data_IF_972401794417
#
_entry.id   IF_972401794417
#
_cell.length_a   1.000
_cell.length_b   1.000
_cell.length_c   1.000
_cell.angle_alpha   90.00
_cell.angle_beta   90.00
_cell.angle_gamma   90.00
#
_symmetry.space_group_name_H-M   'P 1'
#
loop_
_entity.id
_entity.type
_entity.pdbx_description
1 polymer ?
#
# COMPACT_ATOMS: atom_id res chain seq x y z
N UNK A 1 7.16 30.09 -14.25
CA UNK A 1 6.79 29.03 -15.07
C UNK A 1 6.12 27.74 -14.37
N UNK A 2 5.51 27.19 -15.10
CA UNK A 2 4.63 26.06 -14.07
C UNK A 2 5.07 25.05 -15.03
N UNK A 3 5.49 23.71 -13.96
CA UNK A 3 5.90 22.19 -14.34
C UNK A 3 5.60 21.18 -14.61
N UNK A 4 5.64 20.60 -15.91
CA UNK A 4 4.79 19.49 -16.31
C UNK A 4 5.69 18.49 -17.01
N UNK A 5 4.83 17.27 -17.62
CA UNK A 5 5.61 16.38 -18.46
C UNK A 5 4.78 15.67 -19.76
N UNK A 6 5.34 15.95 -20.31
CA UNK A 6 4.10 15.46 -21.83
C UNK A 6 3.04 14.42 -21.63
N UNK A 7 3.36 13.30 -21.39
CA UNK A 7 3.27 12.17 -21.35
C UNK A 7 4.32 10.84 -20.94
N UNK A 8 4.19 9.60 -20.32
CA UNK A 8 4.74 9.17 -20.07
C UNK A 8 4.81 7.47 -20.71
N UNK A 9 5.57 7.05 -21.07
CA UNK A 9 5.59 5.69 -22.17
C UNK A 9 5.63 4.74 -21.02
N UNK A 10 4.59 4.84 -20.34
CA UNK A 10 4.70 3.20 -19.64
C UNK A 10 2.66 2.55 -19.36
N UNK A 11 2.84 1.76 -18.41
CA UNK A 11 1.19 0.96 -17.97
C UNK A 11 0.52 2.06 -17.33
N UNK A 12 -0.22 2.12 -17.00
CA UNK A 12 -1.65 3.02 -15.90
C UNK A 12 -1.14 3.28 -14.91
N UNK A 13 -0.62 2.24 -13.99
CA UNK A 13 -0.36 2.66 -12.74
C UNK A 13 1.34 3.41 -12.67
N UNK A 14 1.88 2.91 -13.42
CA UNK A 14 3.09 3.76 -13.35
C UNK A 14 3.00 5.06 -14.30
N UNK A 15 1.85 5.61 -14.91
CA UNK A 15 1.55 6.99 -15.04
C UNK A 15 0.64 8.02 -13.96
N UNK A 16 0.39 6.61 -12.95
CA UNK A 16 -0.17 7.42 -11.71
C UNK A 16 0.75 8.02 -10.64
N UNK A 17 1.69 6.88 -10.62
CA UNK A 17 3.08 6.95 -9.54
C UNK A 17 3.86 8.54 -10.16
N UNK A 18 4.14 8.57 -11.62
CA UNK A 18 4.70 9.92 -11.82
C UNK A 18 3.38 11.24 -11.87
N UNK A 19 2.38 10.87 -11.71
CA UNK A 19 1.61 11.72 -11.52
C UNK A 19 1.68 12.01 -9.68
N UNK A 20 1.98 11.69 -8.78
CA UNK A 20 2.28 11.64 -7.47
C UNK A 20 3.69 11.86 -7.44
N UNK A 21 4.73 12.20 -8.43
CA UNK A 21 5.95 12.89 -8.17
C UNK A 21 5.79 14.03 -8.94
N UNK A 22 4.97 14.28 -10.11
CA UNK A 22 4.61 15.26 -10.40
C UNK A 22 4.51 16.87 -9.48
N UNK A 23 3.52 16.39 -8.70
CA UNK A 23 2.57 17.08 -7.62
C UNK A 23 3.28 17.20 -6.58
N UNK A 24 4.18 16.08 -6.01
CA UNK A 24 5.47 16.38 -4.66
C UNK A 24 6.60 17.52 -5.33
N UNK A 25 6.75 17.58 -6.39
CA UNK A 25 7.78 17.86 -6.94
C UNK A 25 7.40 19.70 -6.68
N UNK A 26 6.00 19.93 -7.72
CA UNK A 26 5.35 21.28 -7.55
C UNK A 26 5.27 21.75 -6.18
N UNK A 27 4.74 20.89 -4.91
CA UNK A 27 4.66 21.27 -3.71
C UNK A 27 6.04 21.49 -3.32
N UNK A 28 7.34 21.06 -3.21
CA UNK A 28 8.55 21.14 -2.98
C UNK A 28 8.96 22.44 -3.18
N UNK A 29 8.74 22.01 -5.08
CA UNK A 29 9.75 23.38 -5.55
C UNK A 29 8.82 24.92 -5.29
N UNK A 30 7.49 24.69 -4.69
CA UNK A 30 6.35 26.08 -4.66
C UNK A 30 6.35 26.32 -6.20
N UNK A 31 6.19 25.93 -6.80
CA UNK A 31 6.05 25.21 -8.67
C UNK A 31 4.95 25.54 -9.07
N UNK A 32 3.70 26.19 -9.56
CA UNK A 32 2.90 26.13 -10.34
C UNK A 32 2.67 24.80 -11.50
N UNK A 33 1.91 23.65 -11.08
CA UNK A 33 1.65 22.69 -12.04
C UNK A 33 0.77 22.64 -13.28
N UNK A 34 0.67 22.13 -14.62
CA UNK A 34 -0.21 21.66 -15.25
C UNK A 34 -0.09 20.24 -15.45
N UNK A 35 -1.43 19.88 -15.48
CA UNK A 35 -1.43 18.24 -15.36
C UNK A 35 -1.03 17.46 -17.07
N UNK A 36 0.00 16.33 -16.46
CA UNK A 36 0.61 15.94 -17.98
C UNK A 36 -1.00 15.03 -18.56
N UNK A 37 -0.56 15.09 -19.86
CA UNK A 37 -1.01 13.80 -20.74
C UNK A 37 -1.11 12.50 -20.00
N UNK A 38 -1.90 11.57 -20.33
CA UNK A 38 -2.14 10.24 -20.33
C UNK A 38 -1.26 9.75 -21.52
N UNK A 39 -0.80 8.40 -21.38
CA UNK A 39 -0.18 7.79 -22.61
C UNK A 39 -0.78 6.44 -23.40
N UNK A 40 -1.87 6.32 -24.19
CA UNK A 40 -2.19 4.54 -24.43
C UNK A 40 -1.51 3.60 -25.48
N UNK A 41 -0.97 2.80 -24.60
CA UNK A 41 0.02 2.01 -25.34
C UNK A 41 -0.31 1.02 -26.31
N UNK A 42 -0.65 0.63 -27.56
CA UNK A 42 -0.77 -0.50 -28.46
C UNK A 42 0.42 -1.05 -28.53
N UNK A 43 0.49 -2.21 -27.77
CA UNK A 43 1.71 -2.82 -28.50
C UNK A 43 2.17 -3.38 -29.61
N UNK A 44 1.36 -4.01 -30.34
CA UNK A 44 1.08 -4.77 -31.65
C UNK A 44 1.58 -3.92 -32.88
N UNK A 45 1.50 -2.23 -32.48
CA UNK A 45 1.59 -1.27 -33.59
C UNK A 45 2.84 -0.44 -33.37
N UNK A 46 3.12 -0.65 -32.33
CA UNK A 46 3.88 0.40 -31.55
C UNK A 46 3.46 1.70 -31.33
N UNK A 47 2.04 1.90 -31.53
CA UNK A 47 1.80 3.35 -31.75
C UNK A 47 1.37 4.07 -29.94
N UNK A 48 1.67 4.60 -29.66
CA UNK A 48 1.19 5.70 -28.94
C UNK A 48 -0.02 6.95 -28.56
N UNK A 49 -0.97 6.66 -28.81
CA UNK A 49 -1.75 7.63 -28.33
C UNK A 49 -1.79 8.52 -27.06
N UNK A 50 -2.00 9.60 -27.41
CA UNK A 50 -2.13 10.22 -26.02
C UNK A 50 -3.73 10.94 -25.88
N UNK A 51 -3.93 11.36 -24.57
CA UNK A 51 -5.21 11.23 -23.79
C UNK A 51 -5.03 12.55 -22.86
N UNK A 52 -5.98 13.60 -22.97
CA UNK A 52 -6.18 14.64 -22.27
C UNK A 52 -6.31 13.86 -20.49
N UNK A 53 -5.88 14.33 -19.59
CA UNK A 53 -6.22 14.17 -17.93
C UNK A 53 -7.62 14.08 -17.96
N UNK A 54 -8.43 15.40 -18.22
CA UNK A 54 -9.83 15.50 -18.49
C UNK A 54 -10.89 14.10 -19.36
N UNK A 55 -10.08 13.85 -20.27
CA UNK A 55 -11.17 12.85 -20.69
C UNK A 55 -10.62 11.47 -19.52
N UNK A 56 -9.89 10.72 -19.35
CA UNK A 56 -10.20 9.68 -18.27
C UNK A 56 -10.40 9.85 -16.95
N UNK A 57 -10.32 11.17 -15.96
CA UNK A 57 -9.94 11.50 -14.59
C UNK A 57 -10.71 13.24 -14.79
N UNK A 58 -11.42 13.14 -13.29
CA UNK A 58 -12.14 14.45 -12.89
C UNK A 58 -11.36 15.57 -12.95
N UNK A 59 -10.85 16.42 -13.55
CA UNK A 59 -10.11 17.27 -12.90
C UNK A 59 -10.23 18.40 -11.70
N UNK A 60 -11.90 18.63 -11.27
CA UNK A 60 -11.94 19.07 -10.05
C UNK A 60 -11.98 18.41 -8.96
N UNK A 61 -12.22 17.04 -9.28
CA UNK A 61 -11.81 16.35 -7.50
C UNK A 61 -10.23 16.49 -7.67
N UNK A 62 -9.14 16.47 -7.99
CA UNK A 62 -7.94 16.73 -8.33
C UNK A 62 -7.54 17.81 -7.77
N UNK A 63 -8.41 19.32 -8.07
CA UNK A 63 -7.96 20.50 -7.78
C UNK A 63 -8.39 20.38 -6.38
N UNK A 64 -9.20 19.73 -5.78
CA UNK A 64 -9.76 19.96 -4.47
C UNK A 64 -8.69 19.59 -3.37
N UNK A 65 -7.70 18.54 -3.52
CA UNK A 65 -6.18 17.65 -3.02
C UNK A 65 -5.38 19.02 -3.27
N UNK A 66 -5.06 19.81 -4.57
CA UNK A 66 -4.56 20.52 -5.11
C UNK A 66 -3.90 21.94 -3.93
N UNK A 67 -5.45 22.58 -4.08
CA UNK A 67 -6.08 23.29 -2.93
C UNK A 67 -5.87 23.15 -1.78
N UNK A 68 -6.19 21.98 -1.19
CA UNK A 68 -5.87 21.40 0.64
C UNK A 68 -4.38 21.54 0.69
N UNK A 69 -3.52 21.27 -0.01
CA UNK A 69 -2.20 21.20 0.24
C UNK A 69 -1.50 22.45 -0.33
N UNK A 70 -2.35 23.64 -1.01
CA UNK A 70 -1.74 24.85 -1.33
C UNK A 70 -1.16 24.60 -2.24
N UNK A 71 -0.80 23.45 -3.51
CA UNK A 71 0.12 23.39 -4.45
C UNK A 71 -0.87 24.06 -5.81
N UNK A 72 0.04 25.33 -5.83
CA UNK A 72 -0.51 26.10 -7.06
C UNK A 72 -0.75 25.08 -8.55
N UNK A 73 -1.91 25.48 -9.16
CA UNK A 73 -2.59 24.82 -10.03
C UNK A 73 -2.69 26.09 -11.23
N UNK A 74 -2.33 25.63 -12.48
CA UNK A 74 -2.77 25.93 -13.85
C UNK A 74 -3.21 25.46 -15.16
N UNK A 75 -4.82 25.79 -15.47
CA UNK A 75 -5.16 24.96 -15.95
C UNK A 75 -4.32 25.10 -17.68
N UNK A 76 -4.75 24.15 -18.30
CA UNK A 76 -4.06 24.62 -19.67
C UNK A 76 -4.39 25.31 -20.39
N UNK A 77 -5.51 25.71 -20.39
CA UNK A 77 -6.33 26.91 -20.95
C UNK A 77 -5.24 27.87 -20.99
N UNK A 78 -4.69 28.83 -19.43
CA UNK A 78 -4.19 29.63 -19.41
C UNK A 78 -2.28 30.13 -20.12
N UNK A 79 -2.07 29.45 -21.42
CA UNK A 79 -1.22 29.16 -21.79
C UNK A 79 0.17 29.90 -20.91
N UNK A 80 0.78 28.90 -20.03
CA UNK A 80 1.86 30.21 -19.03
C UNK A 80 2.45 28.96 -19.88
N UNK A 81 3.56 30.31 -19.75
CA UNK A 81 5.54 29.63 -19.77
C UNK A 81 5.49 28.06 -18.70
N UNK A 82 5.72 27.07 -19.91
CA UNK A 82 6.01 25.78 -19.47
C UNK A 82 7.11 25.69 -19.13
N UNK A 83 8.02 24.93 -18.00
CA UNK A 83 8.93 24.09 -18.02
C UNK A 83 8.81 22.43 -17.93
N UNK A 84 9.09 22.01 -18.67
CA UNK A 84 8.84 20.42 -19.32
C UNK A 84 10.35 19.51 -18.06
N UNK A 85 9.67 19.10 -17.37
CA UNK A 85 10.46 18.40 -16.30
C UNK A 85 10.72 17.02 -16.88
N UNK A 86 11.90 15.77 -16.44
CA UNK A 86 11.51 14.71 -16.94
C UNK A 86 10.59 13.41 -16.49
N UNK A 87 9.57 13.45 -17.03
CA UNK A 87 8.45 12.19 -16.55
C UNK A 87 8.67 10.70 -15.84
N UNK A 88 10.14 9.94 -16.20
CA UNK A 88 10.93 9.01 -15.11
C UNK A 88 11.31 9.92 -14.34
N UNK A 89 12.11 10.94 -14.04
CA UNK A 89 12.32 11.37 -12.45
C UNK A 89 11.19 11.60 -11.90
N UNK A 90 9.82 12.07 -12.45
CA UNK A 90 8.55 12.44 -11.72
C UNK A 90 8.21 10.72 -11.19
N UNK A 91 8.24 9.46 -12.00
CA UNK A 91 7.96 8.52 -11.79
C UNK A 91 9.01 8.27 -10.63
N UNK A 92 10.34 8.20 -10.63
CA UNK A 92 11.06 7.87 -9.59
C UNK A 92 10.86 8.41 -7.99
N UNK A 93 10.41 9.82 -8.03
CA UNK A 93 9.89 10.19 -6.93
C UNK A 93 8.71 10.17 -6.60
N UNK A 94 7.77 9.53 -7.49
CA UNK A 94 6.26 9.04 -7.25
C UNK A 94 6.35 7.60 -6.39
N UNK A 95 7.57 7.02 -6.56
CA UNK A 95 8.01 5.56 -6.51
C UNK A 95 8.02 5.50 -4.95
N UNK A 96 9.09 6.44 -4.83
CA UNK A 96 9.70 6.36 -3.23
C UNK A 96 9.07 7.13 -2.26
N UNK A 97 7.71 8.39 -2.61
CA UNK A 97 6.39 8.58 -1.91
C UNK A 97 5.37 7.78 -1.66
N UNK A 98 5.57 6.67 -2.64
CA UNK A 98 4.36 5.97 -2.64
C UNK A 98 4.69 4.90 -1.87
N UNK A 99 6.48 4.36 -1.83
CA UNK A 99 6.71 3.40 -0.71
C UNK A 99 7.03 3.69 0.79
N UNK A 100 6.99 4.76 0.77
CA UNK A 100 7.14 5.95 1.97
C UNK A 100 5.84 5.79 2.85
N UNK A 101 4.59 6.13 2.40
CA UNK A 101 3.12 6.21 1.93
C UNK A 101 2.99 4.10 2.45
N UNK A 102 3.50 3.20 2.41
CA UNK A 102 3.65 2.21 2.45
C UNK A 102 4.11 1.73 4.03
N UNK A 103 5.42 2.62 3.99
CA UNK A 103 6.11 2.06 5.76
C UNK A 103 5.44 3.24 6.70
N UNK A 104 4.94 3.83 6.59
CA UNK A 104 3.86 4.94 7.43
C UNK A 104 2.22 3.69 7.75
N UNK A 105 2.11 3.23 6.67
CA UNK A 105 0.76 2.36 6.70
C UNK A 105 -0.34 3.07 6.83
N UNK A 106 -1.28 2.94 8.37
CA UNK A 106 -2.35 4.07 8.54
C UNK A 106 -2.14 5.32 8.34
N UNK A 107 -0.72 5.98 9.10
CA UNK A 107 -0.39 6.85 9.37
C UNK A 107 -0.64 7.53 7.97
N UNK A 108 -0.44 7.29 7.23
CA UNK A 108 -0.33 7.89 5.42
C UNK A 108 -1.61 8.11 5.08
N UNK A 109 -2.70 8.14 5.71
CA UNK A 109 -3.90 8.22 4.90
C UNK A 109 -4.26 9.68 4.86
N UNK A 110 -4.02 10.36 5.38
CA UNK A 110 -4.06 11.83 5.08
C UNK A 110 -3.20 12.37 4.00
N UNK A 111 -2.13 11.35 3.82
CA UNK A 111 -1.01 12.02 3.04
C UNK A 111 -1.01 12.35 1.99
N UNK A 112 -0.27 13.90 1.17
CA UNK A 112 -0.14 14.02 -0.14
C UNK A 112 -0.18 13.04 -1.20
N UNK A 113 0.16 11.47 -1.12
CA UNK A 113 0.55 10.57 -1.89
C UNK A 113 -1.45 9.66 -1.76
N UNK A 114 -1.69 9.75 -0.91
CA UNK A 114 -3.01 8.92 -0.63
C UNK A 114 -4.12 9.98 -1.39
N UNK A 115 -3.91 10.94 -0.80
CA UNK A 115 -5.01 12.16 -1.39
C UNK A 115 -5.13 12.54 -2.63
N UNK A 116 -3.89 12.24 -3.21
CA UNK A 116 -3.88 12.41 -4.92
C UNK A 116 -4.81 10.66 -5.60
N UNK A 117 -4.12 10.01 -5.30
CA UNK A 117 -5.00 8.94 -5.46
C UNK A 117 -6.72 8.22 -4.50
N UNK A 118 -7.01 9.12 -3.83
CA UNK A 118 -8.10 9.17 -3.64
C UNK A 118 -9.00 9.95 -4.55
N UNK A 119 -8.36 10.99 -4.85
CA UNK A 119 -9.25 12.02 -5.96
C UNK A 119 -9.83 12.17 -6.66
N UNK A 120 -8.93 10.51 -7.53
CA UNK A 120 -7.60 10.55 -8.69
C UNK A 120 -9.17 9.89 -9.49
N UNK A 121 -10.10 10.33 -9.88
CA UNK A 121 -11.63 9.73 -9.73
C UNK A 121 -11.76 9.54 -11.14
N UNK A 122 -11.88 8.40 -11.88
CA UNK A 122 -12.39 8.37 -13.39
C UNK A 122 -13.45 9.05 -13.68
N UNK A 123 -13.57 9.93 -14.97
CA UNK A 123 -14.66 10.55 -15.16
C UNK A 123 -15.73 9.72 -15.26
N UNK A 124 -17.17 10.17 -15.30
CA UNK A 124 -18.42 9.32 -14.99
C UNK A 124 -18.84 8.22 -16.00
N UNK A 125 -18.38 8.74 -17.46
CA UNK A 125 -17.96 7.76 -18.17
C UNK A 125 -17.65 5.88 -18.21
N UNK A 126 -16.33 6.32 -17.81
CA UNK A 126 -15.41 5.46 -17.70
C UNK A 126 -15.73 4.35 -16.36
N UNK A 127 -16.25 5.71 -15.04
CA UNK A 127 -16.97 4.71 -13.47
C UNK A 127 -17.99 3.74 -14.07
N UNK A 128 -18.91 4.83 -15.01
CA UNK A 128 -19.88 3.97 -14.99
C UNK A 128 -20.09 2.33 -16.20
N UNK A 129 -19.02 2.85 -17.08
CA UNK A 129 -18.85 1.27 -17.83
C UNK A 129 -18.60 0.39 -17.02
N UNK A 130 -17.60 0.39 -16.04
CA UNK A 130 -16.75 -0.51 -14.80
C UNK A 130 -17.84 -0.65 -14.17
N UNK A 131 -18.65 -0.27 -13.35
CA UNK A 131 -19.95 -0.29 -12.41
C UNK A 131 -20.62 -1.20 -13.70
N UNK A 132 -21.16 -0.87 -14.96
CA UNK A 132 -21.98 -2.01 -15.75
C UNK A 132 -21.41 -3.37 -16.23
N UNK A 133 -20.12 -3.47 -16.42
CA UNK A 133 -18.80 -4.49 -16.14
C UNK A 133 -18.75 -5.42 -14.50
N UNK A 134 -18.74 -4.84 -13.80
CA UNK A 134 -18.40 -5.53 -12.51
C UNK A 134 -20.19 -5.92 -12.49
N UNK A 135 -21.37 -5.24 -12.47
CA UNK A 135 -22.51 -5.87 -12.15
C UNK A 135 -22.44 -7.12 -13.05
N UNK A 136 -22.26 -7.25 -14.31
CA UNK A 136 -22.41 -8.29 -15.43
C UNK A 136 -21.77 -9.61 -15.06
N UNK A 137 -20.39 -9.09 -14.25
CA UNK A 137 -19.09 -10.71 -13.94
C UNK A 137 -20.24 -11.04 -12.12
N UNK A 138 -20.68 -10.18 -11.32
CA UNK A 138 -21.91 -10.90 -10.63
C UNK A 138 -22.62 -11.38 -11.13
N UNK A 139 -23.42 -10.59 -12.02
CA UNK A 139 -24.59 -11.83 -12.76
C UNK A 139 -24.04 -13.30 -13.39
N UNK A 140 -23.30 -13.40 -13.52
CA UNK A 140 -22.32 -14.30 -13.83
C UNK A 140 -21.68 -15.42 -13.32
N UNK A 141 -21.63 -14.87 -11.58
CA UNK A 141 -21.50 -15.51 -10.63
C UNK A 141 -20.39 -15.50 -10.48
N UNK A 142 -19.44 -14.18 -10.84
CA UNK A 142 -17.85 -13.79 -10.63
C UNK A 142 -17.51 -13.47 -9.70
N UNK A 143 -17.18 -14.00 -8.74
CA UNK A 143 -16.72 -13.28 -7.18
C UNK A 143 -14.84 -12.96 -7.22
N UNK A 144 -14.57 -13.70 -7.93
CA UNK A 144 -12.90 -13.90 -7.65
C UNK A 144 -12.24 -12.99 -9.42
N UNK A 145 -11.38 -12.70 -9.27
CA UNK A 145 -10.66 -11.93 -10.23
C UNK A 145 -9.09 -12.47 -9.80
N UNK A 146 -8.24 -12.25 -11.19
CA UNK A 146 -6.75 -12.57 -11.45
C UNK A 146 -6.57 -12.05 -11.74
N UNK A 147 -5.22 -11.62 -11.61
CA UNK A 147 -4.24 -10.56 -12.88
C UNK A 147 -3.37 -12.01 -13.37
N UNK A 148 -3.66 -12.05 -15.03
CA UNK A 148 -2.72 -13.12 -15.49
C UNK A 148 -1.35 -11.73 -16.13
N UNK A 149 -0.39 -11.74 -15.24
CA UNK A 149 0.87 -11.36 -15.74
C UNK A 149 1.73 -12.00 -16.42
N UNK A 150 1.40 -12.41 -17.70
CA UNK A 150 1.97 -13.58 -18.14
C UNK A 150 2.34 -13.13 -19.70
N UNK A 151 2.25 -11.91 -19.79
CA UNK A 151 2.15 -11.24 -21.59
C UNK A 151 4.01 -11.11 -21.52
N UNK A 152 4.28 -11.20 -23.12
CA UNK A 152 5.35 -11.00 -23.51
C UNK A 152 6.34 -10.04 -22.90
N UNK A 153 5.91 -8.77 -22.70
CA UNK A 153 7.27 -7.84 -22.26
C UNK A 153 7.39 -8.30 -20.68
N UNK A 154 6.41 -9.15 -19.81
CA UNK A 154 6.39 -9.67 -18.52
C UNK A 154 7.78 -10.63 -18.34
N UNK A 155 7.28 -11.36 -19.83
CA UNK A 155 8.11 -12.54 -19.53
C UNK A 155 10.12 -12.18 -20.02
N UNK A 156 10.02 -11.01 -20.99
CA UNK A 156 11.60 -10.20 -20.86
C UNK A 156 11.81 -9.82 -19.60
N UNK A 157 10.95 -9.12 -18.95
CA UNK A 157 11.40 -8.25 -17.76
C UNK A 157 11.72 -9.53 -16.58
N UNK A 158 10.62 -10.74 -16.44
CA UNK A 158 10.96 -11.69 -15.32
C UNK A 158 12.19 -12.44 -15.81
N UNK A 159 12.78 -12.43 -16.88
CA UNK A 159 13.92 -13.29 -17.36
C UNK A 159 15.34 -12.85 -17.40
N UNK A 160 15.15 -11.31 -16.92
CA UNK A 160 16.47 -10.30 -17.74
C UNK A 160 16.85 -9.57 -16.64
N UNK A 161 15.97 -8.85 -15.95
CA UNK A 161 15.54 -8.28 -14.94
C UNK A 161 15.50 -8.40 -13.59
N UNK A 162 14.10 -9.25 -13.36
CA UNK A 162 13.98 -9.82 -11.69
C UNK A 162 15.31 -10.53 -11.47
N UNK A 163 15.71 -11.94 -11.94
CA UNK A 163 16.89 -12.49 -10.65
C UNK A 163 18.13 -11.81 -10.48
N UNK A 164 18.24 -10.64 -10.70
CA UNK A 164 19.38 -9.45 -10.37
C UNK A 164 18.63 -9.28 -9.18
N UNK A 165 17.75 -9.11 -8.34
CA UNK A 165 17.51 -8.60 -7.21
C UNK A 165 16.16 -9.61 -6.62
N UNK A 166 15.57 -10.50 -7.51
CA UNK A 166 14.86 -11.24 -6.88
C UNK A 166 15.05 -12.64 -5.86
N UNK A 167 14.42 -13.06 -4.82
CA UNK A 167 15.51 -14.48 -3.91
C UNK A 167 15.11 -15.50 -5.20
N UNK A 168 16.06 -16.43 -5.09
CA UNK A 168 15.22 -17.70 -6.04
C UNK A 168 13.91 -17.87 -6.39
N UNK A 169 13.46 -18.17 -4.65
CA UNK A 169 12.43 -18.84 -4.15
C UNK A 169 11.39 -18.25 -4.55
N UNK A 170 11.50 -17.39 -5.60
CA UNK A 170 10.11 -16.38 -5.80
C UNK A 170 9.40 -16.50 -7.50
N UNK A 171 8.35 -16.49 -7.04
CA UNK A 171 7.49 -17.08 -8.10
C UNK A 171 6.80 -16.31 -8.98
N UNK A 172 8.01 -15.46 -9.55
CA UNK A 172 7.43 -14.26 -10.39
C UNK A 172 7.33 -14.64 -12.01
N UNK A 173 7.54 -15.58 -12.52
CA UNK A 173 7.36 -16.15 -13.77
C UNK A 173 6.63 -17.70 -14.34
N UNK A 174 5.22 -17.62 -13.83
CA UNK A 174 4.41 -18.57 -13.50
C UNK A 174 3.95 -18.85 -14.75
N UNK A 175 3.38 -19.77 -15.12
CA UNK A 175 2.57 -19.84 -16.54
C UNK A 175 1.62 -19.78 -15.98
N UNK A 176 0.00 -19.49 -16.80
CA UNK A 176 -0.95 -19.12 -16.31
C UNK A 176 -2.06 -20.29 -15.66
N UNK A 177 -1.62 -22.02 -15.60
CA UNK A 177 -2.43 -23.00 -15.46
C UNK A 177 -1.86 -23.04 -14.03
N UNK A 178 -0.93 -22.69 -13.36
CA UNK A 178 0.04 -22.41 -11.72
C UNK A 178 -0.71 -21.18 -11.38
N UNK A 179 -0.83 -20.39 -11.93
CA UNK A 179 -1.54 -19.07 -11.19
C UNK A 179 -2.60 -19.62 -10.74
N UNK A 180 -3.57 -20.48 -11.70
CA UNK A 180 -5.22 -20.79 -11.00
C UNK A 180 -5.14 -21.75 -10.62
N UNK A 181 -4.20 -22.76 -10.43
CA UNK A 181 -3.53 -23.96 -9.72
C UNK A 181 -4.07 -23.15 -8.13
N UNK A 182 -2.83 -22.69 -7.75
CA UNK A 182 -2.91 -21.42 -6.82
C UNK A 182 -3.85 -21.06 -5.99
N UNK A 183 -4.86 -20.13 -6.98
CA UNK A 183 -6.06 -19.87 -6.64
C UNK A 183 -6.85 -20.63 -6.09
N UNK A 184 -7.18 -21.90 -6.79
CA UNK A 184 -8.04 -23.15 -6.55
C UNK A 184 -7.92 -23.59 -5.03
N UNK A 185 -6.46 -24.13 -5.26
CA UNK A 185 -6.17 -24.44 -3.71
C UNK A 185 -6.25 -23.40 -2.42
N UNK A 186 -6.22 -21.82 -2.91
CA UNK A 186 -6.51 -21.08 -1.77
C UNK A 186 -8.10 -20.89 -1.20
N UNK A 187 -8.97 -20.93 -2.60
CA UNK A 187 -10.22 -20.08 -2.31
C UNK A 187 -11.54 -21.69 -2.55
N UNK A 188 -10.47 -22.90 -2.63
CA UNK A 188 -12.43 -23.48 -2.87
C UNK A 188 -12.40 -23.98 -1.73
N UNK A 189 -13.60 -24.54 -1.82
CA UNK A 189 -14.62 -25.32 -2.92
C UNK A 189 -15.58 -23.49 -3.81
N UNK A 190 -15.22 -22.73 -3.35
CA UNK A 190 -16.43 -21.46 -3.61
C UNK A 190 -15.61 -20.99 -5.13
N UNK A 191 -14.12 -21.14 -5.55
CA UNK A 191 -13.46 -20.75 -6.69
C UNK A 191 -14.12 -21.41 -7.91
N UNK A 192 -15.15 -20.86 -8.55
CA UNK A 192 -15.34 -22.09 -9.93
C UNK A 192 -15.49 -20.93 -10.83
N UNK A 193 -15.52 -19.76 -10.87
CA UNK A 193 -15.57 -18.72 -11.76
C UNK A 193 -14.63 -17.62 -11.34
N UNK A 194 -13.83 -16.99 -12.36
CA UNK A 194 -12.75 -15.85 -12.55
C UNK A 194 -13.01 -14.69 -13.28
N UNK A 195 -12.79 -13.98 -12.95
CA UNK A 195 -12.73 -12.49 -13.94
C UNK A 195 -10.88 -12.18 -14.03
N UNK A 196 -10.57 -12.54 -15.61
CA UNK A 196 -9.09 -12.28 -15.91
C UNK A 196 -8.74 -10.78 -16.37
N UNK A 197 -7.74 -10.35 -15.64
CA UNK A 197 -7.32 -8.72 -15.89
C UNK A 197 -5.89 -9.35 -16.28
N UNK A 198 -5.71 -8.73 -17.38
CA UNK A 198 -4.16 -8.56 -18.60
C UNK A 198 -4.65 -7.99 -19.59
N UNK A 199 -3.70 -7.21 -20.14
CA UNK A 199 -3.57 -6.97 -21.62
C UNK A 199 -4.16 -8.66 -22.72
N UNK A 200 -5.12 -8.18 -23.03
CA UNK A 200 -5.78 -9.57 -24.07
C UNK A 200 -5.01 -9.76 -25.19
N UNK A 201 -4.53 -8.35 -25.72
CA UNK A 201 -4.23 -8.31 -27.08
C UNK A 201 -2.21 -8.88 -26.94
N UNK A 202 -2.07 -8.66 -25.91
CA UNK A 202 -0.16 -8.80 -25.60
C UNK A 202 -0.23 -10.58 -24.87
N UNK A 203 -1.33 -11.05 -24.68
CA UNK A 203 -1.54 -12.72 -24.56
C UNK A 203 -0.23 -13.35 -24.82
N UNK A 204 0.53 -14.75 -24.97
CA UNK A 204 1.34 -15.24 -25.48
C UNK A 204 0.52 -16.23 -26.07
N UNK A 205 -0.68 -16.72 -25.73
CA UNK A 205 -1.72 -17.56 -25.79
C UNK A 205 -3.13 -17.30 -25.66
N UNK A 206 -4.11 -17.49 -26.90
CA UNK A 206 -5.03 -17.26 -27.47
C UNK A 206 -5.99 -17.68 -25.90
N UNK A 207 -7.22 -16.57 -25.60
CA UNK A 207 -7.96 -16.44 -24.68
C UNK A 207 -8.70 -17.73 -24.28
N UNK A 208 -9.33 -18.18 -25.41
CA UNK A 208 -9.95 -19.51 -25.67
C UNK A 208 -8.98 -20.69 -25.46
N UNK A 209 -7.85 -20.52 -25.71
CA UNK A 209 -6.74 -21.57 -25.40
C UNK A 209 -6.80 -21.99 -24.32
N UNK A 210 -6.26 -20.79 -23.36
CA UNK A 210 -6.81 -20.58 -21.46
C UNK A 210 -7.73 -20.84 -21.30
N UNK A 211 -8.55 -20.69 -21.40
CA UNK A 211 -10.29 -20.96 -21.17
C UNK A 211 -10.66 -22.28 -21.26
N UNK A 212 -10.31 -22.92 -22.15
CA UNK A 212 -10.34 -24.48 -22.47
C UNK A 212 -9.19 -25.58 -21.70
N UNK A 213 -8.25 -24.97 -21.80
CA UNK A 213 -7.26 -25.38 -20.91
C UNK A 213 -8.01 -25.95 -19.36
N UNK A 214 -7.99 -24.30 -18.48
CA UNK A 214 -8.57 -24.24 -17.23
C UNK A 214 -10.08 -24.74 -16.73
N UNK A 215 -10.52 -24.85 -17.83
CA UNK A 215 -11.84 -25.64 -17.57
C UNK A 215 -12.21 -26.82 -17.72
N UNK A 216 -10.92 -27.74 -18.41
CA UNK A 216 -10.98 -29.37 -18.66
C UNK A 216 -10.09 -29.36 -17.43
N UNK A 217 -8.75 -28.86 -16.76
CA UNK A 217 -7.90 -29.61 -15.65
C UNK A 217 -8.76 -29.42 -14.39
N UNK A 218 -9.34 -27.67 -14.67
CA UNK A 218 -9.17 -27.48 -13.05
C UNK A 218 -10.72 -27.27 -12.78
N UNK A 219 -11.70 -27.53 -13.94
CA UNK A 219 -13.26 -27.21 -13.61
C UNK A 219 -13.75 -25.35 -13.34
N UNK A 220 -12.41 -24.56 -13.94
CA UNK A 220 -12.51 -23.06 -13.72
C UNK A 220 -13.14 -22.51 -15.16
N UNK A 221 -14.44 -21.84 -14.75
CA UNK A 221 -14.58 -20.83 -15.93
C UNK A 221 -13.75 -19.92 -16.26
N UNK A 222 -13.20 -19.18 -17.10
CA UNK A 222 -12.54 -17.73 -17.13
C UNK A 222 -13.44 -16.51 -18.45
N UNK A 223 -13.28 -15.41 -17.22
CA UNK A 223 -13.97 -14.64 -18.28
C UNK A 223 -13.04 -13.48 -18.48
N UNK A 224 -13.36 -12.64 -19.31
CA UNK A 224 -12.46 -11.29 -20.00
C UNK A 224 -13.23 -10.43 -20.26
N UNK A 225 -13.15 -8.99 -20.20
CA UNK A 225 -14.05 -7.60 -20.18
C UNK A 225 -14.62 -8.26 -21.42
N UNK A 226 -14.20 -8.18 -22.50
CA UNK A 226 -14.41 -8.61 -23.94
C UNK A 226 -15.31 -9.56 -24.09
N UNK A 227 -15.58 -10.23 -23.42
CA UNK A 227 -17.39 -11.26 -23.14
C UNK A 227 -17.86 -10.51 -22.75
N UNK A 228 -18.02 -8.99 -22.28
CA UNK A 228 -19.48 -8.21 -22.16
C UNK A 228 -19.47 -7.12 -22.26
N UNK A 229 -18.24 -6.83 -23.28
CA UNK A 229 -17.78 -5.46 -23.71
C UNK A 229 -18.04 -5.29 -25.19
N UNK A 230 -18.27 -4.77 -25.93
CA UNK A 230 -18.00 -4.76 -27.65
C UNK A 230 -16.76 -3.97 -27.68
N UNK A 231 -15.88 -4.15 -28.44
CA UNK A 231 -14.89 -3.87 -29.25
C UNK A 231 -14.82 -2.48 -29.22
N UNK A 232 -15.76 -1.52 -29.67
CA UNK A 232 -15.63 0.03 -30.09
C UNK A 232 -15.52 0.75 -28.59
N UNK A 233 -16.22 0.19 -27.15
CA UNK A 233 -15.87 0.46 -25.61
C UNK A 233 -14.44 -0.05 -25.24
N UNK A 234 -13.87 -1.21 -25.73
CA UNK A 234 -12.23 -1.31 -25.47
C UNK A 234 -11.38 -0.80 -26.88
N UNK A 235 -11.75 0.09 -27.84
CA UNK A 235 -10.71 0.63 -28.48
C UNK A 235 -9.88 1.55 -28.27
N UNK A 236 -9.68 1.95 -26.97
CA UNK A 236 -8.61 2.70 -26.23
C UNK A 236 -7.95 1.78 -25.14
N UNK A 237 -6.95 1.53 -25.27
CA UNK A 237 -6.20 0.25 -24.17
C UNK A 237 -6.49 0.88 -22.88
N UNK A 238 -5.52 2.38 -23.11
CA UNK A 238 -5.83 3.02 -21.56
C UNK A 238 -7.35 3.29 -20.50
N UNK A 239 -8.56 3.09 -21.63
CA UNK A 239 -9.95 3.13 -20.91
C UNK A 239 -10.24 1.55 -20.51
N UNK A 240 -9.49 0.16 -21.65
CA UNK A 240 -9.66 -0.62 -20.93
C UNK A 240 -8.85 -0.94 -20.04
N UNK A 241 -7.57 -0.61 -19.77
CA UNK A 241 -6.88 -1.12 -18.75
C UNK A 241 -7.56 -0.38 -17.33
N UNK A 242 -8.19 1.35 -17.38
CA UNK A 242 -9.08 1.87 -16.22
C UNK A 242 -10.35 0.86 -15.94
N UNK A 243 -10.74 0.09 -17.12
CA UNK A 243 -12.07 -0.60 -16.69
C UNK A 243 -12.05 -2.23 -15.99
N UNK A 244 -10.63 -2.56 -15.87
CA UNK A 244 -9.87 -3.65 -15.46
C UNK A 244 -9.66 -3.28 -13.78
N UNK A 245 -9.48 -2.25 -13.86
CA UNK A 245 -8.03 -1.68 -12.42
C UNK A 245 -9.56 -0.90 -11.59
N UNK A 246 -10.76 -0.54 -12.02
CA UNK A 246 -11.91 0.05 -11.34
C UNK A 246 -12.55 -1.49 -11.22
N UNK A 247 -12.80 -2.36 -11.66
CA UNK A 247 -13.32 -3.70 -11.27
C UNK A 247 -12.30 -4.16 -10.57
N UNK A 248 -11.20 -4.39 -10.35
CA UNK A 248 -10.05 -4.94 -9.29
C UNK A 248 -10.23 -4.33 -8.14
N UNK A 249 -10.69 -3.28 -7.66
CA UNK A 249 -11.01 -2.30 -6.95
C UNK A 249 -12.39 -2.76 -5.92
N UNK A 250 -13.46 -3.61 -7.08
CA UNK A 250 -14.30 -3.88 -6.01
C UNK A 250 -14.79 -5.33 -5.61
N UNK A 251 -13.70 -5.86 -6.63
CA UNK A 251 -13.54 -7.45 -6.57
C UNK A 251 -14.29 -8.52 -5.46
N UNK A 252 -15.08 -9.12 -4.80
CA UNK A 252 -14.41 -9.45 -3.48
C UNK A 252 -13.30 -10.33 -3.12
N UNK A 253 -12.93 -10.68 -3.97
CA UNK A 253 -11.34 -11.46 -4.13
C UNK A 253 -10.52 -11.50 -4.93
N UNK A 254 -9.15 -10.78 -4.89
CA UNK A 254 -8.48 -10.65 -6.43
C UNK A 254 -6.76 -11.05 -5.75
N UNK A 255 -6.45 -11.73 -6.88
CA UNK A 255 -5.15 -12.02 -7.02
C UNK A 255 -4.40 -11.29 -7.51
N UNK A 256 -2.84 -11.10 -7.58
CA UNK A 256 -2.10 -10.48 -8.61
C UNK A 256 -0.60 -10.98 -8.40
N UNK A 257 0.25 -10.57 -9.44
CA UNK A 257 1.63 -10.68 -8.99
C UNK A 257 2.14 -9.65 -8.20
N UNK A 258 2.92 -9.12 -6.80
CA UNK A 258 2.82 -8.45 -6.27
C UNK A 258 4.18 -7.06 -6.79
N UNK A 259 4.81 -8.11 -8.13
CA UNK A 259 5.69 -7.19 -8.52
C UNK A 259 5.31 -6.58 -9.74
N UNK A 260 4.46 -6.29 -10.16
CA UNK A 260 3.09 -5.79 -11.25
C UNK A 260 2.53 -4.34 -10.02
N UNK A 261 3.14 -3.12 -10.91
CA UNK A 261 2.61 -1.89 -10.19
C UNK A 261 0.85 -1.99 -10.35
N UNK A 262 0.53 -2.86 -10.93
CA UNK A 262 -1.10 -2.76 -11.92
C UNK A 262 -1.49 -3.80 -9.82
N UNK A 263 -1.26 -4.53 -9.50
CA UNK A 263 -1.41 -5.10 -8.39
C UNK A 263 -1.31 -4.69 -7.01
N UNK A 264 -0.22 -3.70 -7.14
CA UNK A 264 0.44 -3.09 -5.84
C UNK A 264 -0.40 -1.78 -5.78
N UNK A 265 -1.12 -1.10 -7.17
CA UNK A 265 -1.76 0.21 -6.94
C UNK A 265 -3.09 -0.08 -6.65
N UNK A 266 -3.55 -1.65 -7.09
CA UNK A 266 -5.21 -1.75 -6.90
C UNK A 266 -5.08 -1.60 -4.88
N UNK A 267 -4.44 -2.48 -4.33
CA UNK A 267 -4.32 -2.27 -3.18
C UNK A 267 -4.47 -1.24 -2.16
N UNK A 268 -3.23 -0.08 -2.71
CA UNK A 268 -3.40 0.99 -2.72
C UNK A 268 -4.29 1.79 -2.35
N UNK A 269 -4.81 2.06 -3.52
CA UNK A 269 -6.14 2.91 -4.20
C UNK A 269 -7.20 2.05 -3.56
N UNK A 270 -7.36 0.68 -3.27
CA UNK A 270 -8.55 0.82 -1.88
C UNK A 270 -8.16 1.06 -0.59
N UNK A 271 -7.15 1.39 0.10
CA UNK A 271 -6.82 1.98 0.85
C UNK A 271 -6.81 3.26 1.36
N UNK A 272 -6.87 4.07 -0.03
CA UNK A 272 -6.70 5.44 -0.47
C UNK A 272 -8.68 5.90 -0.02
N UNK A 273 -9.32 5.14 -1.13
CA UNK A 273 -10.75 5.23 -0.47
C UNK A 273 -11.04 4.77 0.27
N UNK A 274 -10.82 3.94 0.95
CA UNK A 274 -11.47 3.71 2.34
C UNK A 274 -10.50 4.20 3.61
N UNK A 275 -9.73 4.23 3.91
CA UNK A 275 -8.86 4.60 4.60
C UNK A 275 -8.50 3.66 5.65
N UNK A 276 -8.82 2.07 5.46
CA UNK A 276 -9.10 0.88 5.45
C UNK A 276 -8.03 0.03 4.86
N UNK A 277 -7.09 -0.71 5.34
CA UNK A 277 -6.45 -1.97 4.79
C UNK A 277 -6.91 -3.01 3.96
N UNK A 278 -7.04 -2.89 2.92
CA UNK A 278 -7.63 -3.85 2.10
C UNK A 278 -7.81 -5.54 2.83
N UNK A 279 -8.62 -6.11 2.37
CA UNK A 279 -8.27 -8.05 3.62
C UNK A 279 -8.75 -8.75 2.67
N UNK A 280 -8.95 -8.89 1.26
CA UNK A 280 -9.25 -9.79 0.89
C UNK A 280 -8.13 -9.37 -0.54
N UNK A 281 -7.20 -9.15 -0.72
CA UNK A 281 -6.06 -9.27 -1.35
C UNK A 281 -5.25 -10.02 -1.49
N UNK A 282 -4.42 -10.93 -2.52
CA UNK A 282 -3.86 -12.01 -2.31
C UNK A 282 -2.65 -11.59 -3.30
N UNK A 283 -1.32 -12.71 -3.64
CA UNK A 283 -0.20 -12.69 -4.29
C UNK A 283 -0.09 -13.98 -4.73
N UNK A 284 0.20 -14.23 -6.29
CA UNK A 284 0.41 -15.73 -6.47
C UNK A 284 2.02 -16.13 -6.64
N UNK A 285 3.01 -14.90 -6.27
CA UNK A 285 4.61 -14.91 -6.76
C UNK A 285 5.46 -15.29 -5.47
N UNK A 286 4.61 -16.07 -4.53
CA UNK A 286 5.39 -16.92 -2.75
C UNK A 286 5.59 -18.46 -3.61
N UNK A 287 6.46 -18.74 -3.07
CA UNK A 287 6.37 -20.36 -2.78
C UNK A 287 5.62 -20.97 -2.23
N UNK A 288 5.29 -21.49 -3.42
CA UNK A 288 4.38 -23.02 -2.64
C UNK A 288 2.85 -22.94 -3.48
N UNK A 289 2.30 -23.96 -3.38
CA UNK A 289 0.58 -24.26 -4.30
C UNK A 289 -0.11 -23.50 -3.67
N UNK A 290 0.03 -21.83 -3.04
CA UNK A 290 -1.16 -21.76 -2.48
C UNK A 290 -0.24 -19.99 -2.59
N UNK A 291 -1.84 -19.36 -2.97
CA UNK A 291 -1.58 -17.23 -2.73
C UNK A 291 -1.22 -17.19 -1.59
N UNK A 292 -0.43 -16.37 -1.32
CA UNK A 292 -0.27 -15.46 -0.19
C UNK A 292 -1.39 -14.70 0.08
N UNK A 293 -2.27 -14.01 1.40
CA UNK A 293 -3.21 -12.97 1.75
C UNK A 293 -1.66 -11.77 2.14
N UNK A 294 -2.13 -10.55 1.32
CA UNK A 294 -1.40 -9.62 1.30
C UNK A 294 -1.62 -9.12 2.77
N UNK A 295 -0.53 -7.84 3.01
CA UNK A 295 -0.69 -7.77 4.92
C UNK A 295 -0.68 -6.44 4.51
N UNK A 296 0.33 -5.86 4.10
CA UNK A 296 0.89 -4.41 3.75
C UNK A 296 -0.47 -3.61 2.86
N UNK A 297 -0.44 -2.33 2.37
CA UNK A 297 -1.34 -1.59 1.98
C UNK A 297 -1.24 -1.36 0.06
N UNK A 298 -0.86 -2.20 -0.28
CA UNK A 298 -0.02 -1.72 -1.99
C UNK A 298 1.40 -2.20 -2.12
N UNK A 299 2.35 -0.98 -1.52
CA UNK A 299 3.37 -0.51 -1.77
C UNK A 299 4.84 -1.38 -1.57
N UNK A 300 4.77 -2.49 -1.24
CA UNK A 300 5.39 -3.50 -0.77
C UNK A 300 5.85 -4.73 -2.28
N UNK A 301 6.55 -4.53 -2.71
CA UNK A 301 6.67 -5.31 -3.93
C UNK A 301 7.13 -6.47 -3.74
N UNK A 302 8.18 -6.82 -2.67
CA UNK A 302 8.55 -8.25 -2.16
C UNK A 302 7.57 -9.49 -2.00
N UNK A 303 7.31 -9.98 -2.50
CA UNK A 303 6.22 -10.84 -1.62
C UNK A 303 6.28 -11.41 -0.57
N UNK A 304 7.14 -11.86 0.21
CA UNK A 304 7.70 -12.13 1.69
C UNK A 304 7.01 -10.68 2.63
N UNK A 305 7.79 -9.58 2.50
CA UNK A 305 7.35 -8.18 2.60
C UNK A 305 5.77 -8.37 2.89
N UNK A 306 5.30 -7.73 1.41
CA UNK A 306 3.88 -7.85 1.38
C UNK A 306 2.89 -8.94 1.82
N UNK A 307 3.58 -9.82 2.45
CA UNK A 307 2.61 -10.72 3.11
C UNK A 307 3.03 -10.95 4.77
N UNK A 308 3.88 -10.21 5.25
CA UNK A 308 4.59 -10.11 6.90
C UNK A 308 3.34 -9.54 7.27
N UNK A 309 2.76 -9.98 8.71
CA UNK A 309 2.05 -9.44 9.28
C UNK A 309 2.68 -8.17 10.26
N UNK A 310 3.62 -8.00 10.12
CA UNK A 310 4.15 -6.35 10.57
C UNK A 310 4.40 -5.46 9.66
N UNK A 311 3.65 -5.98 8.56
CA UNK A 311 3.06 -4.31 7.31
C UNK A 311 1.80 -4.50 7.82
N UNK A 312 1.53 -5.19 8.62
CA UNK A 312 -0.37 -5.14 8.49
C UNK A 312 -0.17 -3.56 9.41
N UNK A 313 0.28 -3.25 10.98
CA UNK A 313 0.31 -1.93 11.47
C UNK A 313 -1.15 -2.33 12.08
N UNK A 314 -1.60 -3.72 12.69
CA UNK A 314 -2.98 -3.76 13.11
C UNK A 314 -2.41 -3.36 14.24
N UNK A 315 -3.76 -2.54 15.14
CA UNK A 315 -4.27 -1.66 16.35
C UNK A 315 -4.43 -2.94 17.49
N UNK A 316 -3.33 -3.49 18.43
CA UNK A 316 -4.03 -4.14 19.57
C UNK A 316 -5.05 -3.48 20.23
N UNK A 317 -5.38 -2.02 20.12
CA UNK A 317 -6.37 -1.40 21.49
C UNK A 317 -7.24 -0.74 20.08
N UNK A 318 -8.35 -1.00 20.45
CA UNK A 318 -9.94 -0.21 19.78
C UNK A 318 -8.87 1.61 19.26
N UNK A 319 -9.06 1.50 18.22
CA UNK A 319 -8.85 3.12 18.18
C UNK A 319 -10.07 4.20 17.28
N UNK A 320 -10.27 5.12 17.89
CA UNK A 320 -11.65 6.50 17.97
C UNK A 320 -11.10 7.50 16.64
N UNK A 321 -12.13 8.25 16.29
CA UNK A 321 -11.81 9.34 15.52
C UNK A 321 -11.25 10.40 15.96
N UNK A 322 -11.44 10.52 17.54
CA UNK A 322 -11.44 11.24 18.66
C UNK A 322 -10.43 11.15 19.16
N UNK A 323 -9.13 9.78 19.33
CA UNK A 323 -8.25 9.97 19.88
C UNK A 323 -7.05 11.00 19.07
N UNK A 324 -6.60 11.81 20.31
CA UNK A 324 -5.59 12.27 19.99
C UNK A 324 -4.06 11.96 19.13
N UNK A 325 -3.98 12.82 17.91
CA UNK A 325 -3.02 12.50 17.27
C UNK A 325 -1.95 13.25 17.47
N UNK A 326 -0.81 12.93 18.06
CA UNK A 326 0.38 13.91 17.47
C UNK A 326 1.56 12.88 16.75
N UNK A 327 2.39 13.70 15.62
CA UNK A 327 3.67 13.14 15.23
C UNK A 327 4.38 12.14 15.96
N UNK A 328 4.12 11.62 16.53
CA UNK A 328 5.75 11.28 17.21
C UNK A 328 6.18 10.22 16.25
N UNK A 329 7.67 9.86 16.54
CA UNK A 329 7.79 8.76 15.40
C UNK A 329 8.40 7.41 17.07
N UNK A 330 8.34 6.15 15.95
CA UNK A 330 8.63 5.65 16.60
C UNK A 330 9.67 4.55 16.12
N UNK A 331 11.12 4.78 16.63
CA UNK A 331 12.06 3.48 16.34
C UNK A 331 11.96 1.92 17.21
N UNK A 332 11.97 1.02 16.81
CA UNK A 332 11.90 -0.28 17.31
C UNK A 332 13.40 -1.19 16.75
N UNK A 333 14.27 -1.98 18.00
CA UNK A 333 15.24 -2.50 17.33
C UNK A 333 14.53 -3.47 17.55
N UNK A 334 14.55 -4.69 16.60
CA UNK A 334 14.17 -6.01 16.42
C UNK A 334 14.83 -6.83 16.22
N UNK A 335 14.90 -7.92 16.80
CA UNK A 335 15.72 -9.24 16.74
C UNK A 335 15.73 -9.72 15.19
N UNK A 336 16.86 -10.23 14.72
CA UNK A 336 17.10 -10.33 13.35
C UNK A 336 16.26 -9.53 12.78
N UNK A 337 15.68 -8.43 12.37
CA UNK A 337 14.72 -7.06 11.68
C UNK A 337 16.09 -6.16 11.48
N UNK A 338 16.75 -5.87 12.87
CA UNK A 338 17.46 -4.28 13.07
C UNK A 338 16.34 -3.63 13.44
N UNK A 339 16.97 -2.08 13.44
CA UNK A 339 16.04 -1.10 13.32
C UNK A 339 14.46 -1.02 12.64
N UNK A 340 13.64 -1.00 12.97
CA UNK A 340 12.32 -0.79 12.11
C UNK A 340 11.54 0.84 12.67
N UNK A 341 11.41 2.04 12.06
CA UNK A 341 10.95 3.23 12.18
C UNK A 341 9.52 3.54 11.75
N UNK A 342 8.83 3.69 12.43
CA UNK A 342 7.38 4.39 11.99
C UNK A 342 7.46 5.84 12.26
N UNK A 343 7.73 6.27 11.23
CA UNK A 343 7.68 8.08 10.76
C UNK A 343 6.27 8.76 10.52
N UNK A 344 5.78 10.36 11.14
CA UNK A 344 4.55 10.53 9.95
C UNK A 344 5.11 11.26 9.12
N UNK A 345 4.07 11.42 8.24
CA UNK A 345 4.58 12.23 7.07
C UNK A 345 4.93 13.64 7.24
N UNK A 346 6.01 14.22 7.26
CA UNK A 346 6.07 15.60 7.11
C UNK A 346 5.57 16.77 6.38
N UNK A 347 5.18 15.99 5.38
CA UNK A 347 4.55 17.22 4.69
C UNK A 347 3.12 17.63 5.13
N UNK A 348 2.66 16.67 5.75
CA UNK A 348 1.22 17.33 6.33
C UNK A 348 0.86 17.28 7.87
N UNK A 349 0.73 19.00 8.20
CA UNK A 349 0.57 19.31 9.80
C UNK A 349 -0.33 18.68 10.66
N UNK A 350 -1.20 17.43 9.91
CA UNK A 350 -1.86 16.44 11.34
C UNK A 350 -2.29 15.28 10.59
N UNK A 351 -0.67 14.55 10.87
CA UNK A 351 -1.15 13.32 11.14
C UNK A 351 -0.79 12.20 12.01
N UNK A 352 -1.32 11.52 12.22
CA UNK A 352 -1.43 10.37 12.82
C UNK A 352 -0.17 9.42 14.39
N UNK A 353 -1.00 9.45 15.39
CA UNK A 353 -2.16 9.34 15.77
C UNK A 353 -2.32 7.71 15.73
N UNK A 354 -1.45 6.34 15.63
CA UNK A 354 -1.64 5.27 16.60
C UNK A 354 0.01 4.65 15.88
N UNK A 355 1.00 5.12 16.91
CA UNK A 355 2.25 3.93 16.86
C UNK A 355 1.91 2.30 17.03
N UNK A 356 1.81 2.08 16.53
CA UNK A 356 1.43 0.10 16.02
C UNK A 356 2.63 -1.11 15.32
N UNK A 357 3.49 -1.57 15.91
CA UNK A 357 4.59 -2.49 15.59
C UNK A 357 4.30 -4.27 15.95
N UNK A 358 3.49 -4.93 15.51
CA UNK A 358 3.51 -6.06 15.48
C UNK A 358 4.19 -7.12 15.08
N UNK A 359 5.15 -7.89 15.88
CA UNK A 359 6.23 -9.30 15.20
C UNK A 359 6.11 -10.40 15.87
N UNK A 360 4.69 -10.25 16.38
CA UNK A 360 4.02 -11.73 17.57
C UNK A 360 3.67 -12.64 16.64
N UNK A 361 4.19 -12.67 15.25
CA UNK A 361 3.74 -14.01 14.18
C UNK A 361 4.89 -14.68 14.12
N UNK A 362 6.54 -14.19 14.25
CA UNK A 362 7.47 -14.51 14.68
C UNK A 362 8.14 -14.51 15.86
N UNK A 363 7.81 -15.23 17.17
CA UNK A 363 8.62 -15.21 18.23
C UNK A 363 10.14 -14.56 18.18
N UNK A 364 10.79 -14.68 17.23
CA UNK A 364 12.61 -14.92 17.21
C UNK A 364 12.63 -13.44 17.09
N UNK A 365 11.44 -12.44 16.78
CA UNK A 365 11.44 -11.49 16.59
C UNK A 365 10.90 -10.29 17.49
N UNK A 366 11.70 -10.55 18.98
CA UNK A 366 11.57 -9.82 19.56
C UNK A 366 12.36 -8.40 20.29
N UNK A 367 11.87 -7.41 20.58
CA UNK A 367 12.06 -6.23 20.69
C UNK A 367 13.17 -5.94 21.76
N UNK A 368 14.24 -5.89 21.37
CA UNK A 368 15.24 -5.16 22.11
C UNK A 368 15.82 -3.76 22.37
N UNK A 369 14.99 -3.09 21.89
CA UNK A 369 15.22 -1.58 22.26
C UNK A 369 14.09 -1.04 21.54
N UNK A 370 14.14 0.11 21.95
CA UNK A 370 13.12 1.76 21.42
C UNK A 370 13.88 3.19 21.73
N UNK A 371 12.92 4.01 20.50
CA UNK A 371 13.14 5.50 20.89
C UNK A 371 11.69 5.89 20.60
N UNK A 372 11.39 6.70 21.02
CA UNK A 372 10.51 7.52 20.73
C UNK A 372 11.07 8.95 20.05
N UNK A 373 10.21 9.66 19.40
CA UNK A 373 11.31 10.85 18.65
C UNK A 373 10.11 11.69 17.86
N UNK A 374 10.49 13.27 17.97
CA UNK A 374 9.53 14.06 17.46
C UNK A 374 9.64 15.55 18.17
N UNK A 375 9.07 16.23 17.02
CA UNK A 375 9.50 17.90 17.20
C UNK A 375 9.60 18.32 18.55
N UNK A 376 9.93 20.05 18.96
CA UNK A 376 9.71 20.86 20.08
C UNK A 376 8.11 21.06 20.38
N UNK A 377 7.33 20.94 19.51
CA UNK A 377 5.89 21.43 19.35
C UNK A 377 5.05 20.53 20.01
N UNK A 378 5.36 19.24 20.21
CA UNK A 378 4.94 17.68 20.74
C UNK A 378 5.14 18.04 22.29
N UNK A 379 4.02 17.16 22.71
CA UNK A 379 3.88 17.39 24.30
C UNK A 379 5.05 16.45 24.73
N UNK A 380 5.55 16.40 26.22
CA UNK A 380 6.78 15.88 26.86
C UNK A 380 6.01 14.24 26.88
N UNK A 381 6.76 13.51 26.00
CA UNK A 381 6.70 12.38 26.37
C UNK A 381 8.31 11.23 27.17
N UNK A 382 8.09 10.57 28.05
CA UNK A 382 8.99 9.47 28.79
C UNK A 382 8.23 8.48 28.80
N UNK A 383 9.70 7.41 28.45
CA UNK A 383 9.72 6.16 28.59
C UNK A 383 10.95 5.65 28.87
N UNK A 384 10.23 4.42 29.81
CA UNK A 384 11.48 3.64 30.32
C UNK A 384 11.24 2.18 29.57
N UNK A 385 12.37 1.01 29.77
CA UNK A 385 12.47 -0.34 29.36
C UNK A 385 12.43 -1.51 30.63
N UNK A 386 12.25 -2.64 30.37
CA UNK A 386 12.87 -3.19 31.40
C UNK A 386 13.51 -4.47 29.96
N UNK A 387 14.38 -4.85 30.61
CA UNK A 387 15.15 -6.09 29.43
C UNK A 387 14.60 -7.62 30.49
N UNK A 388 15.14 -8.78 29.75
CA UNK A 388 15.08 -9.98 29.94
C UNK A 388 15.75 -9.84 31.77
N UNK A 389 16.83 -9.53 31.73
CA UNK A 389 17.31 -9.51 32.40
C UNK A 389 17.30 -9.33 34.06
N UNK A 390 15.58 -8.03 34.13
CA UNK A 390 15.54 -7.41 35.27
C UNK A 390 15.60 -6.01 35.02
N UNK A 391 17.09 -5.96 34.50
CA UNK A 391 17.48 -4.50 34.76
C UNK A 391 16.32 -3.49 33.93
N UNK A 392 16.08 -2.45 34.59
CA UNK A 392 15.44 -1.48 34.01
C UNK A 392 15.82 -0.02 33.67
N UNK A 393 15.87 0.70 32.73
CA UNK A 393 16.20 2.02 32.84
C UNK A 393 15.42 2.91 33.20
N UNK A 394 15.92 4.31 33.60
CA UNK A 394 15.59 5.63 33.86
C UNK A 394 14.27 5.64 33.28
N UNK A 395 13.96 6.91 33.38
CA UNK A 395 13.44 7.42 32.43
C UNK A 395 13.48 8.36 31.22
N UNK A 396 13.37 8.09 30.11
CA UNK A 396 14.37 8.76 29.15
C UNK A 396 13.26 9.84 28.72
N UNK A 397 13.39 10.94 28.16
CA UNK A 397 13.16 11.65 26.80
C UNK A 397 13.07 11.42 25.55
N UNK A 398 12.15 11.78 24.64
CA UNK A 398 12.34 11.78 23.50
C UNK A 398 13.72 11.54 23.06
N UNK A 399 14.20 11.27 21.47
CA UNK A 399 15.63 10.85 21.36
C UNK A 399 16.36 10.04 21.77
N UNK A 400 15.97 9.64 22.98
CA UNK A 400 16.65 8.70 23.76
C UNK A 400 16.79 7.32 23.64
N UNK A 401 17.93 6.53 22.71
CA UNK A 401 17.05 5.17 22.80
C UNK A 401 17.06 4.44 24.04
N UNK A 402 16.20 3.49 24.54
CA UNK A 402 16.03 2.70 25.53
C UNK A 402 16.30 1.16 24.98
N UNK A 403 16.82 0.20 25.60
CA UNK A 403 17.14 -0.97 25.80
C UNK A 403 18.75 -1.16 24.59
N UNK A 404 18.90 -2.64 24.33
CA UNK A 404 20.20 -2.53 22.94
C UNK A 404 20.10 -3.12 21.83
N UNK A 405 20.68 -2.99 21.03
CA UNK A 405 20.76 -2.99 19.31
C UNK A 405 21.50 -4.40 19.33
N UNK A 406 21.19 -5.88 18.54
CA UNK A 406 22.02 -6.20 17.84
C UNK A 406 22.71 -7.72 19.55
N UNK A 407 21.86 -7.20 20.75
CA UNK A 407 22.48 -7.79 22.05
C UNK A 407 22.00 -9.25 22.15
N UNK A 408 21.05 -9.39 21.83
CA UNK A 408 20.15 -10.81 21.67
C UNK A 408 19.49 -10.39 23.44
N UNK A 409 19.41 -9.39 24.07
CA UNK A 409 18.85 -9.10 25.14
C UNK A 409 16.98 -8.16 25.08
N UNK A 410 16.13 -9.65 25.16
CA UNK A 410 14.98 -8.94 24.28
C UNK A 410 13.86 -8.07 25.72
N UNK A 411 13.36 -7.08 25.26
CA UNK A 411 12.60 -6.43 26.08
C UNK A 411 11.56 -7.54 26.83
N UNK A 412 11.24 -6.88 28.27
CA UNK A 412 10.37 -7.63 29.08
C UNK A 412 8.85 -6.90 29.09
N UNK A 413 9.50 -5.84 29.33
CA UNK A 413 8.58 -4.67 29.99
C UNK A 413 8.49 -3.37 29.21
N UNK A 414 7.50 -2.42 29.08
CA UNK A 414 8.06 -1.15 29.20
C UNK A 414 6.44 0.20 29.72
N UNK A 415 6.82 1.05 29.97
CA UNK A 415 6.48 1.80 30.37
C UNK A 415 6.71 3.53 29.80
N UNK A 416 5.91 4.56 29.16
CA UNK A 416 5.06 5.49 28.66
C UNK A 416 4.49 6.11 29.73
N UNK A 417 4.95 7.99 29.53
CA UNK A 417 4.00 8.77 29.79
C UNK A 417 3.91 10.21 29.85
N UNK A 418 3.09 10.94 29.73
CA UNK A 418 3.13 12.23 29.36
C UNK A 418 3.59 12.91 30.35
N UNK A 419 4.55 14.48 30.26
CA UNK A 419 4.84 15.25 31.25
C UNK A 419 3.81 16.40 31.02
N UNK A 420 4.00 17.82 31.55
CA UNK A 420 3.73 19.22 31.26
C UNK A 420 1.87 19.39 31.08
N UNK A 421 1.43 20.26 30.75
CA UNK A 421 -0.03 20.64 30.64
C UNK A 421 -1.12 19.47 29.83
N UNK A 422 -0.30 18.66 28.77
CA UNK A 422 -0.76 17.60 27.88
C UNK A 422 -1.18 16.68 29.25
N UNK A 423 -0.54 15.95 29.93
CA UNK A 423 -0.81 15.34 30.78
C UNK A 423 -1.97 15.19 31.67
N UNK A 424 -2.60 16.41 31.98
CA UNK A 424 -3.82 16.95 33.00
C UNK A 424 -4.95 16.67 31.69
N UNK A 425 -5.07 16.89 30.71
CA UNK A 425 -6.20 16.74 29.52
C UNK A 425 -6.10 15.78 28.74
N UNK A 426 -4.90 14.39 28.74
CA UNK A 426 -4.54 13.19 27.98
C UNK A 426 -4.65 12.18 28.70
N UNK A 427 -5.43 11.03 28.63
CA UNK A 427 -4.62 9.55 28.80
C UNK A 427 -3.47 9.22 28.24
N UNK A 428 -2.42 8.84 28.46
CA UNK A 428 -1.20 7.79 27.21
C UNK A 428 -1.66 6.59 27.23
N UNK A 429 -2.04 5.67 26.55
CA UNK A 429 -2.85 4.92 27.20
C UNK A 429 -1.61 4.15 25.85
N UNK A 430 -1.07 2.80 26.18
CA UNK A 430 0.01 1.56 25.29
C UNK A 430 -0.50 0.66 25.93
N UNK A 431 -0.37 -0.88 24.86
CA UNK A 431 -0.53 -2.15 25.08
C UNK A 431 0.80 -2.80 24.31
N UNK A 432 1.15 -4.01 25.14
CA UNK A 432 1.98 -5.41 24.47
C UNK A 432 1.54 -6.61 24.13
N UNK A 433 2.41 -6.74 23.50
CA UNK A 433 2.35 -8.07 22.80
C UNK A 433 3.63 -9.13 23.31
N UNK A 434 3.22 -9.83 24.21
CA UNK A 434 4.24 -10.89 25.01
C UNK A 434 4.84 -12.19 24.39
N UNK A 435 5.63 -12.86 24.02
CA UNK A 435 5.68 -14.40 23.81
C UNK A 435 4.43 -15.53 24.83
N UNK A 436 4.00 -15.91 24.29
CA UNK A 436 3.00 -16.90 24.67
C UNK A 436 1.76 -16.07 25.86
N UNK A 437 1.86 -14.70 25.80
CA UNK A 437 0.56 -14.38 26.65
C UNK A 437 -0.54 -14.33 25.13
N UNK A 438 -2.06 -15.24 25.84
CA UNK A 438 -2.88 -14.99 24.95
C UNK A 438 -3.69 -13.86 24.28
N UNK A 439 -3.38 -12.62 25.03
CA UNK A 439 -3.96 -11.33 24.62
C UNK A 439 -2.47 -10.11 24.92
N UNK A 440 -2.85 -8.99 24.34
CA UNK A 440 -2.06 -8.26 24.25
C UNK A 440 -2.13 -7.54 25.97
N UNK A 441 -1.18 -6.93 26.58
CA UNK A 441 -1.53 -6.63 27.72
C UNK A 441 -1.23 -5.14 28.22
N UNK A 442 -2.64 -4.38 28.28
CA UNK A 442 -2.62 -2.84 28.55
C UNK A 442 -2.18 -2.45 29.62
N UNK A 443 -1.61 -0.78 29.65
CA UNK A 443 -1.17 -0.19 31.03
C UNK A 443 -0.95 1.46 29.98
N UNK A 444 -1.52 2.40 31.66
CA UNK A 444 -1.63 3.49 30.86
C UNK A 444 -0.38 4.31 31.71
N UNK A 445 -0.71 5.81 31.25
CA UNK A 445 -0.16 6.94 32.31
C UNK A 445 1.30 6.54 33.59
N UNK A 446 2.63 6.07 32.78
CA UNK A 446 3.66 5.16 33.22
C UNK A 446 3.74 4.07 34.37
N UNK A 447 2.44 3.62 33.66
CA UNK A 447 2.32 2.07 34.46
C UNK A 447 3.15 1.06 33.16
N UNK A 448 3.64 0.05 34.52
CA UNK A 448 4.41 -1.14 33.66
C UNK A 448 3.51 -2.14 32.92
N UNK A 449 3.86 -1.86 31.52
CA UNK A 449 3.11 -2.67 30.54
C UNK A 449 4.22 -4.13 30.37
N UNK A 450 3.82 -5.50 30.91
CA UNK A 450 4.63 -6.22 31.31
C UNK A 450 4.16 -7.56 31.69
N UNK A 451 4.15 -8.76 31.52
CA UNK A 451 3.94 -10.25 32.09
C UNK A 451 4.36 -10.48 33.27
N UNK A 452 3.58 -11.66 34.29
CA UNK A 452 4.37 -12.12 35.17
C UNK A 452 4.06 -14.06 34.77
N UNK A 453 5.02 -13.97 34.92
CA UNK A 453 6.30 -14.16 34.87
C UNK A 453 6.80 -13.03 33.57
N UNK A 454 7.96 -12.32 33.36
CA UNK A 454 7.83 -11.58 32.40
C UNK A 454 8.38 -12.45 30.87
N UNK A 455 8.03 -11.43 29.95
CA UNK A 455 8.06 -12.44 28.79
C UNK A 455 8.81 -11.37 27.73
N UNK A 456 9.20 -12.42 26.76
CA UNK A 456 9.71 -11.35 25.47
C UNK A 456 8.53 -10.37 24.71
N UNK A 457 8.89 -8.87 24.51
CA UNK A 457 8.21 -8.22 24.19
C UNK A 457 8.16 -8.22 22.41
N UNK A 458 6.92 -8.61 21.92
CA UNK A 458 6.70 -8.71 20.52
C UNK A 458 5.79 -7.74 19.86
N UNK A 459 4.88 -7.10 20.31
CA UNK A 459 4.48 -5.88 19.84
C UNK A 459 4.33 -4.75 20.97
N UNK A 460 4.27 -3.48 20.03
CA UNK A 460 3.80 -2.73 20.82
C UNK A 460 3.00 -1.44 19.66
N UNK A 461 1.81 -1.17 21.08
CA UNK A 461 0.55 -0.27 20.31
C UNK A 461 0.58 0.66 21.29
N UNK A 462 0.43 2.50 21.19
CA UNK A 462 0.12 3.42 21.55
C UNK A 462 -0.74 4.81 21.43
N UNK A 463 -1.49 5.04 21.73
CA UNK A 463 -2.70 5.65 21.97
C UNK A 463 -2.85 6.91 22.98
N UNK A 464 -3.28 7.71 22.75
CA UNK A 464 -3.69 9.20 23.27
C UNK A 464 -5.08 9.40 23.36
N UNK A 465 -5.50 9.43 24.17
CA UNK A 465 -7.23 9.90 24.53
C UNK A 465 -7.43 10.74 25.34
N UNK A 466 -8.19 11.96 24.86
CA UNK A 466 -9.14 12.99 25.52
C UNK A 466 -9.19 12.34 26.97
N UNK A 467 -9.67 12.78 28.65
CA UNK A 467 -9.62 12.80 29.70
C UNK A 467 -10.98 13.32 29.76
#
# INVERSE_FOLDING_TARGET
MAISYPALAAGLSNQKIALIGLISKALRDNKPLILPQFMAYHPHHGQHTTCAFNQIYQTAELETVLNAFGIPYVPPTAAPELEMVDGWQCFWEGADRWGEAGRAGQAAWPGLCAQIIRFLRPTPLVGELAERLYAKLLACGVHHALQLRIEQDWQGYSAEVLPNFAPQTEDYNLPFMEIVQKAKATWAPDFKTAYVLCDEECLPTSKETIRAHTKAELGIDLFWKSDFLPASTLGSNLVSSMLDFEVALKMPAFAGNSRSTFCGFVAFEIFCRTGARPQNQFIYNLAGPRLGHRQDTGPLMAPHEATDSLNAHTPFMPTQPHDIRWPFSLTAHVATLGDITLTPDPAVPLQHGTLCLDTSANTLRAFEGLQFDGNTFLPELEYRVQNHTGHQTEWASLGTFCGSRGQGLPLTGFAIRLKGPAALTTTCLYAGRFMGAPAPVTAQNGQWCRTTPPQNLLGLHLVFKPT
#
